data_IF_920730904506
#
_entry.id   IF_920730904506
#
_cell.length_a   1.000
_cell.length_b   1.000
_cell.length_c   1.000
_cell.angle_alpha   90.00
_cell.angle_beta   90.00
_cell.angle_gamma   90.00
#
_symmetry.space_group_name_H-M   'P 1'
#
loop_
_entity.id
_entity.type
_entity.pdbx_description
1 polymer ?
#
# COMPACT_ATOMS: atom_id res chain seq x y z
N UNK A 1 25.75 -5.88 29.57
CA UNK A 1 25.07 -5.69 28.02
C UNK A 1 25.53 -5.71 26.38
N UNK A 2 25.24 -7.32 26.22
CA UNK A 2 26.46 -7.57 24.97
C UNK A 2 25.68 -7.19 23.81
N UNK A 3 26.26 -6.55 23.30
CA UNK A 3 25.96 -6.21 21.48
C UNK A 3 26.50 -6.92 20.77
N UNK A 4 24.75 -8.16 20.65
CA UNK A 4 25.21 -9.08 19.47
C UNK A 4 24.99 -8.67 18.04
N UNK A 5 26.17 -8.65 17.71
CA UNK A 5 26.69 -8.86 15.76
C UNK A 5 25.45 -9.33 15.58
N UNK A 6 24.41 -9.02 14.47
CA UNK A 6 24.00 -9.77 13.80
C UNK A 6 24.60 -10.05 12.65
N UNK A 7 24.00 -11.20 12.32
CA UNK A 7 25.04 -11.84 11.17
C UNK A 7 24.35 -11.47 10.20
N UNK A 8 25.44 -11.63 8.63
CA UNK A 8 25.31 -11.00 7.81
C UNK A 8 23.35 -11.88 7.09
N UNK A 9 23.16 -13.04 7.06
CA UNK A 9 22.07 -13.68 6.68
C UNK A 9 21.18 -13.18 7.36
N UNK A 10 20.98 -12.48 9.10
CA UNK A 10 19.78 -11.87 10.33
C UNK A 10 19.66 -10.68 9.38
N UNK A 11 20.56 -9.95 8.59
CA UNK A 11 20.68 -8.78 8.32
C UNK A 11 20.11 -8.42 7.08
N UNK A 12 20.08 -9.20 5.77
CA UNK A 12 19.05 -9.65 4.72
C UNK A 12 17.76 -10.06 4.88
N UNK A 13 17.82 -10.96 6.37
CA UNK A 13 16.35 -11.35 6.66
C UNK A 13 15.37 -9.77 6.74
N UNK A 14 15.73 -9.31 7.68
CA UNK A 14 14.97 -7.88 8.04
C UNK A 14 14.53 -7.08 6.48
N UNK A 15 15.42 -7.28 5.59
CA UNK A 15 14.68 -6.47 4.27
C UNK A 15 14.07 -7.71 3.28
N UNK A 16 13.18 -8.88 3.73
CA UNK A 16 12.04 -9.26 3.33
C UNK A 16 11.33 -9.01 3.55
N UNK A 17 10.68 -8.69 2.21
CA UNK A 17 9.08 -7.63 2.05
C UNK A 17 7.66 -8.76 1.97
N UNK A 18 8.03 -9.55 2.76
CA UNK A 18 6.86 -10.74 2.82
C UNK A 18 5.32 -9.88 3.88
N UNK A 19 4.54 -10.15 2.85
CA UNK A 19 3.05 -9.14 2.89
C UNK A 19 3.09 -8.36 2.64
N UNK A 20 4.17 -7.87 1.85
CA UNK A 20 4.03 -6.52 1.93
C UNK A 20 3.45 -6.05 0.46
N UNK A 21 2.51 -5.11 0.31
CA UNK A 21 1.73 -4.82 -1.37
C UNK A 21 2.38 -3.32 -1.40
N UNK A 22 2.47 -3.10 -2.74
CA UNK A 22 2.70 -2.19 -2.89
C UNK A 22 1.31 -1.02 -3.77
N UNK A 23 1.19 0.17 -3.58
CA UNK A 23 0.17 0.85 -4.29
C UNK A 23 0.24 1.06 -5.47
N UNK A 24 -0.99 0.87 -6.28
CA UNK A 24 -0.80 0.54 -7.89
C UNK A 24 -0.92 2.16 -8.19
N UNK A 25 -0.82 3.67 -7.73
CA UNK A 25 -0.95 4.55 -7.99
C UNK A 25 -0.15 5.02 -7.42
N UNK A 26 1.06 5.03 -6.24
CA UNK A 26 1.92 5.79 -5.45
C UNK A 26 2.64 5.07 -5.08
N UNK A 27 3.02 3.74 -5.82
CA UNK A 27 4.25 2.63 -5.13
C UNK A 27 4.59 2.63 -4.31
N UNK A 28 4.20 3.11 -2.45
CA UNK A 28 4.00 2.92 -1.36
C UNK A 28 3.79 1.74 -1.11
N UNK A 29 5.03 1.54 0.02
CA UNK A 29 4.69 -0.06 0.87
C UNK A 29 3.86 -0.05 1.72
N UNK A 30 2.91 -0.76 1.94
CA UNK A 30 1.74 -0.77 2.88
C UNK A 30 1.74 -2.19 2.98
N UNK A 31 1.67 -2.45 4.84
CA UNK A 31 1.14 -3.57 4.96
C UNK A 31 -0.15 -4.06 5.53
N UNK A 32 -1.15 -4.40 4.68
CA UNK A 32 -2.63 -4.56 5.18
C UNK A 32 -2.22 -5.56 6.52
N UNK A 33 -3.51 -5.40 6.93
CA UNK A 33 -3.73 -6.31 8.13
C UNK A 33 -4.01 -7.78 7.89
N UNK A 34 -3.80 -8.95 8.62
CA UNK A 34 -3.94 -10.37 7.99
C UNK A 34 -5.53 -10.23 7.81
N UNK A 35 -6.01 -10.42 6.74
CA UNK A 35 -7.55 -10.33 6.02
C UNK A 35 -8.52 -9.41 5.92
N UNK A 36 -7.94 -8.20 5.96
CA UNK A 36 -8.96 -7.37 5.32
C UNK A 36 -8.73 -7.14 3.40
N UNK A 37 -10.38 -6.57 3.60
CA UNK A 37 -11.00 -7.03 2.36
C UNK A 37 -10.99 -5.78 1.51
N UNK A 38 -10.19 -4.51 2.31
CA UNK A 38 -10.11 -2.93 1.60
C UNK A 38 -8.74 -2.69 2.20
N UNK A 39 -8.38 -1.78 1.47
CA UNK A 39 -7.04 -1.35 2.05
C UNK A 39 -6.81 -0.13 1.49
N UNK A 40 -7.13 1.32 2.46
CA UNK A 40 -6.60 2.59 1.95
C UNK A 40 -5.27 2.93 2.23
N UNK A 41 -4.45 3.66 1.15
CA UNK A 41 -3.14 4.06 1.34
C UNK A 41 -3.51 5.60 1.71
N UNK A 42 -2.28 5.33 2.82
CA UNK A 42 -2.15 6.44 3.57
C UNK A 42 -1.31 8.14 3.23
N UNK A 43 -0.94 7.53 1.71
CA UNK A 43 -0.65 8.98 0.85
C UNK A 43 -1.13 9.52 0.15
N UNK A 44 -1.70 8.39 -0.96
CA UNK A 44 -2.81 9.02 -1.78
C UNK A 44 -4.51 9.10 -1.79
N UNK A 45 -4.73 8.39 -0.58
CA UNK A 45 -6.12 8.20 -0.05
C UNK A 45 -6.92 7.48 -0.59
N UNK A 46 -6.44 6.68 -2.15
CA UNK A 46 -6.81 5.74 -2.92
C UNK A 46 -7.26 4.64 -2.16
N UNK A 47 -8.50 3.86 -2.41
CA UNK A 47 -9.17 2.14 -1.84
C UNK A 47 -8.95 1.57 -2.75
N UNK A 48 -7.90 0.33 -2.13
CA UNK A 48 -7.91 -1.02 -2.88
C UNK A 48 -8.59 -2.28 -2.37
N UNK A 49 -9.04 -2.91 -3.16
CA UNK A 49 -9.52 -4.17 -2.88
C UNK A 49 -8.54 -5.25 -2.74
N UNK A 50 -8.36 -5.68 -1.63
CA UNK A 50 -7.43 -7.09 -1.22
C UNK A 50 -8.06 -8.44 -1.29
N UNK A 51 -7.41 -9.15 -1.59
CA UNK A 51 -7.41 -10.75 -1.70
C UNK A 51 -6.38 -11.19 -1.34
N UNK A 52 -6.93 -12.41 -0.77
CA UNK A 52 -5.69 -13.39 -0.02
C UNK A 52 -5.50 -14.33 -0.29
N UNK A 53 -4.33 -15.10 -0.70
CA UNK A 53 -4.39 -16.63 -0.97
C UNK A 53 -4.13 -17.12 0.47
N UNK A 54 -3.00 -16.56 1.11
CA UNK A 54 -2.74 -17.10 2.28
C UNK A 54 -2.50 -15.55 3.03
N UNK A 55 -2.51 -15.99 4.44
CA UNK A 55 -2.85 -14.81 5.40
C UNK A 55 -1.55 -14.02 5.55
N UNK A 56 -0.25 -14.59 5.21
CA UNK A 56 0.89 -13.88 4.50
C UNK A 56 1.24 -13.43 3.11
N UNK A 57 0.07 -13.16 2.51
CA UNK A 57 0.49 -13.10 0.97
C UNK A 57 -0.94 -11.91 0.54
N UNK A 58 -1.11 -11.06 0.52
CA UNK A 58 -1.95 -9.97 0.25
C UNK A 58 -1.90 -9.82 -1.19
N UNK A 59 -2.65 -10.14 -2.26
CA UNK A 59 -2.84 -9.14 -3.61
C UNK A 59 -3.70 -7.87 -3.64
N UNK A 60 -3.81 -7.12 -5.13
CA UNK A 60 -4.75 -6.69 -5.46
C UNK A 60 -5.75 -6.95 -6.04
N UNK A 61 -6.57 -6.91 -6.42
CA UNK A 61 -8.23 -6.95 -7.02
C UNK A 61 -7.90 -6.03 -7.88
N UNK A 62 -8.39 -4.42 -7.48
CA UNK A 62 -8.37 -3.44 -8.16
C UNK A 62 -8.93 -2.56 -7.17
N UNK A 63 -8.96 -1.47 -8.05
CA UNK A 63 -9.61 -0.11 -6.88
C UNK A 63 -10.86 -0.33 -6.32
N UNK A 64 -11.21 0.44 -5.45
CA UNK A 64 -13.00 0.64 -5.10
C UNK A 64 -12.92 1.80 -5.92
N UNK A 65 -13.99 1.59 -6.99
CA UNK A 65 -14.47 2.27 -8.02
C UNK A 65 -15.11 3.95 -7.41
N UNK A 66 -15.73 3.57 -6.62
CA UNK A 66 -16.81 4.85 -5.84
C UNK A 66 -15.67 5.49 -5.20
N UNK A 67 -14.94 5.61 -4.50
CA UNK A 67 -14.08 6.17 -3.83
C UNK A 67 -13.23 7.08 -4.44
N UNK A 68 -12.63 6.08 -5.41
CA UNK A 68 -11.22 6.55 -6.01
C UNK A 68 -11.73 7.64 -7.22
N UNK A 69 -13.16 7.49 -8.01
CA UNK A 69 -13.80 8.38 -9.06
C UNK A 69 -13.62 9.82 -7.88
N UNK A 70 -14.21 9.53 -7.01
CA UNK A 70 -14.66 11.04 -6.11
C UNK A 70 -13.09 11.81 -6.21
N UNK A 71 -12.13 11.10 -5.49
CA UNK A 71 -10.63 11.80 -5.47
C UNK A 71 -9.98 12.18 -6.08
N UNK A 72 -10.50 11.29 -7.86
CA UNK A 72 -9.26 11.81 -8.94
C UNK A 72 -10.54 12.59 -9.69
N UNK A 73 -11.76 13.07 -9.26
CA UNK A 73 -12.61 14.12 -9.31
C UNK A 73 -12.58 15.90 -8.99
N UNK A 74 -11.97 15.36 -7.68
CA UNK A 74 -11.50 16.48 -6.67
C UNK A 74 -9.99 16.84 -6.96
N UNK A 75 -9.39 15.87 -7.43
CA UNK A 75 -7.95 16.26 -7.62
C UNK A 75 -7.88 17.41 -9.15
N UNK A 76 -8.40 16.10 -10.08
CA UNK A 76 -8.57 17.53 -11.54
C UNK A 76 -9.43 18.57 -11.53
N UNK A 77 -10.55 19.02 -10.46
CA UNK A 77 -10.67 20.56 -10.36
C UNK A 77 -10.10 20.92 -9.74
N UNK A 78 -9.29 20.63 -9.06
CA UNK A 78 -8.02 21.82 -8.11
C UNK A 78 -7.12 22.10 -8.97
N UNK A 79 -6.56 20.96 -9.97
CA UNK A 79 -5.87 21.18 -10.87
C UNK A 79 -6.31 22.24 -11.70
N UNK A 80 -7.42 22.21 -12.19
CA UNK A 80 -7.86 23.20 -13.47
C UNK A 80 -8.08 24.39 -13.19
N UNK A 81 -8.34 24.84 -11.42
CA UNK A 81 -8.70 26.14 -11.48
C UNK A 81 -7.16 27.19 -11.15
N UNK A 82 -5.98 26.36 -11.33
CA UNK A 82 -4.14 27.03 -11.27
C UNK A 82 -3.77 26.79 -12.16
N UNK A 83 -4.64 27.11 -13.75
CA UNK A 83 -4.25 27.81 -14.74
C UNK A 83 -4.81 29.27 -15.07
N UNK A 84 -4.20 30.27 -14.31
CA UNK A 84 -4.50 31.28 -15.00
C UNK A 84 -3.82 32.10 -14.78
#
# INVERSE_FOLDING_TARGET
MSEQKKTTMERTAEGRTIGALRCMNCYERLVPPPGAKTLKCPKCRYEWRIWWINPEFPRIRGPVWEVNRQLTEKSLREQQGGKK
#
